data_IF_625594774445
#
_entry.id   IF_625594774445
#
_cell.length_a   1.000
_cell.length_b   1.000
_cell.length_c   1.000
_cell.angle_alpha   90.00
_cell.angle_beta   90.00
_cell.angle_gamma   90.00
#
_symmetry.space_group_name_H-M   'P 1'
#
loop_
_entity.id
_entity.type
_entity.pdbx_description
1 polymer ?
#
# COMPACT_ATOMS: atom_id res chain seq x y z
N UNK A 1 -46.93 2.50 -34.04
CA UNK A 1 -45.99 4.40 -33.77
C UNK A 1 -44.05 3.96 -33.13
N UNK A 2 -43.49 3.34 -33.45
CA UNK A 2 -41.93 3.01 -32.88
C UNK A 2 -41.59 4.37 -32.33
N UNK A 3 -41.02 4.42 -30.80
CA UNK A 3 -40.18 4.76 -30.28
C UNK A 3 -39.41 3.74 -29.05
N UNK A 4 -37.60 3.84 -29.98
CA UNK A 4 -37.00 2.45 -29.49
C UNK A 4 -36.33 3.59 -28.34
N UNK A 5 -36.49 3.23 -26.84
CA UNK A 5 -35.77 3.74 -25.91
C UNK A 5 -34.46 2.61 -25.83
N UNK A 6 -33.68 3.57 -26.66
CA UNK A 6 -32.21 2.37 -27.39
C UNK A 6 -31.24 2.26 -25.51
N UNK A 7 -31.84 1.06 -24.99
CA UNK A 7 -30.48 0.62 -23.83
C UNK A 7 -28.76 0.91 -25.02
N UNK A 8 -28.86 2.20 -25.06
CA UNK A 8 -27.18 1.83 -25.38
C UNK A 8 -26.47 1.12 -24.24
N UNK A 9 -25.96 -0.37 -25.18
CA UNK A 9 -24.54 -0.95 -24.08
C UNK A 9 -24.47 -0.24 -23.58
N UNK A 10 -23.89 -0.07 -22.45
CA UNK A 10 -22.65 0.16 -21.67
C UNK A 10 -21.46 -0.45 -22.16
N UNK A 11 -21.33 -0.37 -23.42
CA UNK A 11 -19.82 -0.97 -23.75
C UNK A 11 -18.71 -0.53 -22.50
N UNK A 12 -18.21 -1.76 -21.64
CA UNK A 12 -17.39 -1.53 -20.81
C UNK A 12 -16.40 -1.37 -21.76
N UNK A 13 -15.64 0.41 -21.27
CA UNK A 13 -14.63 1.27 -22.37
C UNK A 13 -13.57 0.21 -21.66
N UNK A 14 -12.79 0.27 -23.03
CA UNK A 14 -11.42 -0.93 -22.82
C UNK A 14 -11.05 -0.64 -21.71
N UNK A 15 -10.08 -1.53 -21.29
CA UNK A 15 -9.35 -1.45 -19.74
C UNK A 15 -8.15 -0.38 -20.58
N UNK A 16 -7.48 0.61 -19.37
CA UNK A 16 -6.38 1.01 -19.24
C UNK A 16 -5.22 0.29 -18.59
N UNK A 17 -4.12 0.20 -19.28
CA UNK A 17 -2.96 -0.26 -18.70
C UNK A 17 -2.49 1.01 -18.20
N UNK A 18 -2.08 0.17 -16.68
CA UNK A 18 -1.21 1.60 -15.82
C UNK A 18 0.05 1.46 -16.72
N UNK A 19 0.47 2.64 -16.06
CA UNK A 19 1.99 3.29 -16.60
C UNK A 19 3.27 3.11 -16.22
N UNK A 20 2.87 2.14 -15.28
CA UNK A 20 4.44 0.96 -14.41
C UNK A 20 4.15 0.01 -14.52
N UNK A 21 5.32 -0.82 -13.72
CA UNK A 21 5.30 -1.97 -13.38
C UNK A 21 5.36 -1.69 -11.60
N UNK A 22 4.76 -2.86 -11.07
CA UNK A 22 4.44 -3.10 -9.47
C UNK A 22 5.75 -3.84 -9.53
N UNK A 23 6.79 -3.90 -8.88
CA UNK A 23 7.27 -4.52 -8.02
C UNK A 23 6.61 -5.29 -6.49
N UNK A 24 6.85 -6.51 -6.44
CA UNK A 24 6.42 -7.31 -5.60
C UNK A 24 7.83 -8.25 -5.13
N UNK A 25 7.99 -7.66 -3.24
CA UNK A 25 8.62 -8.49 -3.13
C UNK A 25 8.81 -9.85 -2.71
N UNK A 26 9.64 -10.55 -3.31
CA UNK A 26 9.36 -11.96 -3.13
C UNK A 26 9.34 -12.68 -2.01
N UNK A 27 9.20 -11.85 -0.62
CA UNK A 27 9.34 -12.26 0.75
C UNK A 27 7.82 -12.05 1.04
N UNK A 28 6.92 -11.30 0.42
CA UNK A 28 5.44 -11.49 0.61
C UNK A 28 4.34 -12.52 0.19
N UNK A 29 3.95 -12.94 1.77
CA UNK A 29 3.08 -13.97 1.32
C UNK A 29 1.49 -13.98 0.53
N UNK A 30 1.50 -12.99 1.13
CA UNK A 30 0.16 -12.41 0.66
C UNK A 30 0.10 -11.21 -0.29
N UNK A 31 0.49 -11.31 -1.41
CA UNK A 31 0.70 -9.58 -2.41
C UNK A 31 -0.70 -9.32 -2.50
N UNK A 32 -1.11 -8.24 -2.67
CA UNK A 32 -1.83 -7.42 -3.71
C UNK A 32 -2.07 -7.74 -5.15
N UNK A 33 -3.07 -8.01 -5.94
CA UNK A 33 -3.65 -8.15 -7.07
C UNK A 33 -3.86 -7.22 -7.54
N UNK A 34 -3.86 -6.23 -7.16
CA UNK A 34 -4.48 -4.64 -8.01
C UNK A 34 -5.40 -4.44 -9.04
N UNK A 35 -6.04 -5.59 -8.31
CA UNK A 35 -7.09 -5.71 -9.57
C UNK A 35 -8.54 -4.73 -8.88
N UNK A 36 -9.40 -4.62 -10.00
CA UNK A 36 -10.61 -3.58 -9.65
C UNK A 36 -10.39 -1.98 -9.21
N UNK A 37 -8.88 -1.77 -9.91
CA UNK A 37 -8.66 -0.29 -9.66
C UNK A 37 -9.12 0.23 -11.01
N UNK A 38 -9.55 1.58 -10.91
CA UNK A 38 -10.56 2.26 -12.16
C UNK A 38 -9.45 3.69 -11.77
N UNK A 39 -9.00 3.70 -13.32
CA UNK A 39 -8.65 5.74 -13.55
C UNK A 39 -9.10 6.66 -13.24
N UNK A 40 -8.74 7.62 -12.93
CA UNK A 40 -9.32 9.00 -12.57
C UNK A 40 -10.73 9.18 -13.65
N UNK A 41 -11.23 10.51 -13.16
CA UNK A 41 -12.44 10.91 -14.21
C UNK A 41 -12.00 11.50 -15.92
N UNK A 42 -11.43 11.94 -15.45
CA UNK A 42 -10.53 12.62 -17.62
C UNK A 42 -10.25 11.10 -17.87
N UNK A 43 -10.03 10.33 -17.30
CA UNK A 43 -10.15 8.85 -18.02
C UNK A 43 -11.54 8.17 -18.00
N UNK A 44 -12.65 8.87 -17.54
CA UNK A 44 -13.24 8.10 -17.57
C UNK A 44 -14.03 7.10 -16.70
N UNK A 45 -13.27 6.69 -15.91
CA UNK A 45 -13.41 5.80 -14.74
C UNK A 45 -13.34 4.21 -15.29
N UNK A 46 -11.92 3.84 -16.25
CA UNK A 46 -12.04 3.14 -16.89
C UNK A 46 -10.99 1.75 -15.81
N UNK A 47 -11.30 0.62 -16.15
CA UNK A 47 -10.87 -0.33 -15.47
C UNK A 47 -9.31 -0.41 -15.78
N UNK A 48 -8.34 -0.52 -15.03
CA UNK A 48 -7.06 -0.46 -14.54
C UNK A 48 -6.53 -2.00 -14.86
N UNK A 49 -5.37 -2.14 -15.83
CA UNK A 49 -4.65 -3.43 -15.61
C UNK A 49 -3.49 -3.06 -15.09
N UNK A 50 -2.95 -3.26 -14.18
CA UNK A 50 -1.83 -3.43 -13.27
C UNK A 50 -0.55 -4.42 -13.27
N UNK A 51 0.60 -4.19 -14.32
CA UNK A 51 1.33 -4.86 -14.79
C UNK A 51 2.09 -5.40 -12.99
N UNK A 52 2.66 -6.60 -12.84
CA UNK A 52 3.00 -6.64 -11.80
C UNK A 52 4.32 -7.98 -11.94
N UNK A 53 5.13 -7.67 -11.28
CA UNK A 53 6.60 -8.71 -11.13
C UNK A 53 6.92 -8.92 -9.82
N UNK A 54 7.66 -10.05 -9.92
CA UNK A 54 8.61 -10.49 -8.53
C UNK A 54 9.79 -9.62 -8.77
N UNK A 55 10.36 -9.08 -7.45
CA UNK A 55 11.49 -8.49 -7.77
C UNK A 55 12.36 -9.25 -6.10
N UNK A 56 13.66 -9.00 -5.40
CA UNK A 56 14.15 -8.64 -3.92
C UNK A 56 14.95 -7.38 -4.53
N UNK A 57 13.51 -6.63 -3.15
CA UNK A 57 13.94 -5.64 -2.66
C UNK A 57 14.95 -5.39 -1.61
N UNK A 58 15.14 -4.26 -1.48
CA UNK A 58 16.60 -4.39 -0.04
C UNK A 58 15.45 -3.89 0.93
N UNK A 59 14.51 -3.29 0.93
CA UNK A 59 13.50 -3.10 1.83
C UNK A 59 12.30 -2.64 0.75
N UNK A 60 11.16 -2.78 1.79
CA UNK A 60 9.87 -2.65 1.63
C UNK A 60 8.97 -3.62 1.03
N UNK A 61 7.82 -4.10 0.31
CA UNK A 61 7.34 -5.25 -0.30
C UNK A 61 6.74 -4.66 -1.44
N UNK A 62 6.80 -3.68 -1.83
CA UNK A 62 5.85 -3.27 -3.08
C UNK A 62 6.93 -1.66 -3.57
N UNK A 63 7.53 -2.09 -4.67
CA UNK A 63 8.21 -0.50 -5.30
C UNK A 63 7.95 -0.33 -6.90
N UNK A 64 8.42 0.52 -7.70
CA UNK A 64 8.19 0.64 -8.96
C UNK A 64 9.56 0.26 -9.57
N UNK A 65 9.15 -0.43 -10.74
CA UNK A 65 10.18 -0.99 -11.85
C UNK A 65 11.31 0.37 -12.13
N UNK A 66 12.37 0.37 -11.64
CA UNK A 66 13.81 1.26 -12.03
C UNK A 66 13.72 2.41 -11.02
N UNK A 67 12.82 2.17 -10.24
CA UNK A 67 12.63 3.37 -8.76
C UNK A 67 12.52 2.48 -7.16
N UNK A 68 12.99 1.16 -7.35
CA UNK A 68 13.20 0.63 -6.11
C UNK A 68 14.38 1.43 -5.35
N UNK A 69 15.23 2.40 -5.39
CA UNK A 69 16.48 2.88 -4.75
C UNK A 69 15.31 4.24 -3.86
N UNK A 70 14.49 4.90 -4.88
CA UNK A 70 14.37 5.99 -4.43
C UNK A 70 12.71 5.87 -3.63
N UNK A 71 11.57 4.79 -3.70
CA UNK A 71 10.19 4.82 -2.67
C UNK A 71 10.09 3.51 -3.35
N UNK A 72 9.27 2.85 -1.51
CA UNK A 72 8.53 1.73 -1.53
C UNK A 72 7.45 1.70 -0.72
N UNK A 73 6.92 0.96 -0.46
CA UNK A 73 5.50 0.45 0.23
C UNK A 73 6.23 -0.94 1.12
N UNK A 74 5.83 -0.51 2.74
CA UNK A 74 5.93 -1.81 3.22
C UNK A 74 4.55 -1.84 3.58
N UNK A 75 3.84 -3.38 3.78
CA UNK A 75 2.61 -3.64 3.81
C UNK A 75 2.67 -4.27 5.35
N UNK A 76 1.76 -4.30 5.80
CA UNK A 76 1.75 -4.59 7.53
C UNK A 76 0.25 -5.32 7.91
N UNK A 77 -0.10 -6.60 7.45
CA UNK A 77 -1.32 -6.88 8.65
C UNK A 77 -1.32 -6.42 9.91
N UNK A 78 -2.67 -6.22 10.86
CA UNK A 78 -2.72 -5.48 11.96
C UNK A 78 -1.76 -7.15 12.85
N UNK A 79 -1.95 -8.58 12.48
CA UNK A 79 -1.48 -9.34 12.91
C UNK A 79 -0.01 -8.84 13.03
N UNK A 80 0.73 -9.13 12.00
CA UNK A 80 2.34 -8.78 11.72
C UNK A 80 2.36 -7.64 12.24
N UNK A 81 2.14 -6.65 12.61
CA UNK A 81 2.24 -5.17 13.18
C UNK A 81 2.40 -5.66 14.67
N UNK A 82 1.19 -6.22 15.55
CA UNK A 82 1.48 -6.79 16.71
C UNK A 82 2.44 -7.48 16.73
N UNK A 83 2.78 -8.77 15.94
CA UNK A 83 4.12 -9.54 16.30
C UNK A 83 5.48 -8.54 15.72
N UNK A 84 5.34 -8.30 15.36
CA UNK A 84 6.49 -7.47 14.68
C UNK A 84 7.14 -6.38 15.41
N UNK A 85 5.68 -5.28 16.36
CA UNK A 85 6.20 -4.67 17.66
C UNK A 85 6.57 -5.64 19.01
N UNK A 86 6.14 -6.34 19.10
CA UNK A 86 6.66 -7.63 20.45
C UNK A 86 7.62 -7.73 20.31
N UNK A 87 7.93 -8.54 19.10
CA UNK A 87 8.95 -9.96 18.89
C UNK A 87 10.14 -9.52 17.92
N UNK A 88 10.09 -8.69 16.97
CA UNK A 88 11.08 -8.20 15.92
C UNK A 88 11.01 -6.72 15.67
N UNK A 89 10.72 -6.43 17.05
CA UNK A 89 10.75 -4.14 16.87
C UNK A 89 11.85 -3.71 16.61
N UNK A 90 13.40 -4.73 16.58
CA UNK A 90 14.27 -4.27 16.07
C UNK A 90 14.80 -4.17 14.41
N UNK A 91 14.47 -5.23 14.22
CA UNK A 91 13.93 -5.63 13.00
C UNK A 91 13.60 -4.65 11.99
N UNK A 92 12.60 -4.30 12.24
CA UNK A 92 11.79 -2.95 11.92
C UNK A 92 11.99 -1.67 11.69
N UNK A 93 12.39 -1.75 12.60
CA UNK A 93 13.67 -0.36 13.22
C UNK A 93 14.38 0.11 11.98
N UNK A 94 15.55 -0.92 11.50
CA UNK A 94 16.36 -1.48 10.90
C UNK A 94 16.08 -1.10 9.42
N UNK A 95 14.55 -1.71 9.32
CA UNK A 95 13.81 -1.62 7.98
C UNK A 95 13.41 0.02 7.71
N UNK A 96 13.06 0.41 8.97
CA UNK A 96 12.67 2.37 9.08
C UNK A 96 13.53 2.70 8.39
N UNK A 97 14.95 3.10 9.05
CA UNK A 97 16.15 3.45 9.03
C UNK A 97 16.64 3.57 7.33
N UNK A 98 16.44 2.31 6.62
CA UNK A 98 16.82 1.84 5.19
C UNK A 98 15.34 2.42 4.56
N UNK A 99 14.32 3.13 4.72
CA UNK A 99 13.27 3.81 4.16
C UNK A 99 13.56 5.37 4.47
N UNK A 100 13.92 5.21 5.82
CA UNK A 100 14.20 6.88 6.00
C UNK A 100 15.55 7.50 5.07
N UNK A 101 16.51 6.54 4.31
CA UNK A 101 17.05 7.03 3.14
C UNK A 101 16.63 7.51 1.98
N UNK A 102 15.44 6.73 1.90
CA UNK A 102 15.25 6.73 0.66
C UNK A 102 13.63 8.03 0.01
N UNK A 103 13.56 8.52 -0.77
CA UNK A 103 13.14 9.76 -1.26
C UNK A 103 11.64 10.12 -0.48
N UNK A 104 11.07 8.96 -0.49
CA UNK A 104 9.63 8.87 -0.07
C UNK A 104 9.50 7.37 0.59
N UNK A 105 8.63 7.11 1.55
CA UNK A 105 8.55 5.79 1.79
C UNK A 105 7.13 5.71 2.80
N UNK A 106 6.62 4.49 2.71
CA UNK A 106 5.11 4.91 3.66
C UNK A 106 5.44 3.16 3.99
N UNK A 107 4.99 3.05 4.97
CA UNK A 107 3.71 1.56 5.99
C UNK A 107 2.97 1.49 5.75
N UNK A 108 1.76 1.08 4.63
CA UNK A 108 0.48 0.79 5.21
C UNK A 108 -0.20 -0.45 5.88
N UNK A 109 -0.66 -0.07 6.60
CA UNK A 109 -1.54 -1.22 7.71
C UNK A 109 -2.47 -1.78 7.16
N UNK A 110 -3.09 -2.75 7.40
CA UNK A 110 -4.16 -3.35 7.10
C UNK A 110 -5.29 -3.29 8.31
N UNK A 111 -5.61 -1.94 8.63
CA UNK A 111 -6.74 -1.89 9.99
C UNK A 111 -6.48 -0.51 9.45
N UNK A 112 -7.43 0.06 10.23
CA UNK A 112 -8.13 0.95 10.74
C UNK A 112 -7.41 1.42 12.33
N UNK A 113 -7.15 2.71 12.94
CA UNK A 113 -7.08 3.11 14.16
C UNK A 113 -7.87 2.53 15.41
N UNK A 114 -8.91 2.37 14.99
CA UNK A 114 -10.13 2.09 15.65
C UNK A 114 -10.18 0.51 15.97
N UNK A 115 -9.66 -0.14 15.13
CA UNK A 115 -9.43 -1.55 14.89
C UNK A 115 -8.14 -1.97 15.75
N UNK A 116 -7.08 -1.16 15.15
CA UNK A 116 -5.43 -1.16 15.64
C UNK A 116 -6.11 -1.13 17.48
N UNK A 117 -6.33 -0.08 18.01
CA UNK A 117 -6.62 -0.08 19.30
C UNK A 117 -7.55 -0.89 20.25
N UNK A 118 -8.44 -1.07 19.78
CA UNK A 118 -9.89 -1.59 20.24
C UNK A 118 -9.57 -3.25 19.79
N UNK A 119 -9.33 -3.90 18.86
CA UNK A 119 -9.24 -5.58 18.18
C UNK A 119 -7.93 -5.90 18.36
N UNK A 120 -7.28 -5.91 19.19
CA UNK A 120 -5.57 -6.35 19.50
C UNK A 120 -5.87 -7.88 18.86
N UNK A 121 -4.96 -8.42 18.21
CA UNK A 121 -5.45 -9.70 17.80
C UNK A 121 -4.60 -10.52 19.11
N UNK A 122 -6.13 -12.04 19.63
CA UNK A 122 -6.37 -12.39 20.60
C UNK A 122 -4.58 -13.15 21.43
N UNK A 123 -4.17 -13.40 20.90
CA UNK A 123 -2.95 -13.95 21.37
C UNK A 123 -1.65 -12.93 21.93
N UNK A 124 -1.67 -11.63 21.42
CA UNK A 124 -0.87 -10.65 21.42
C UNK A 124 -0.81 -10.11 22.92
N UNK A 125 0.81 -10.21 23.46
CA UNK A 125 0.90 -8.99 24.58
C UNK A 125 0.79 -8.11 24.24
N UNK A 126 1.20 -7.47 23.43
CA UNK A 126 1.51 -5.93 23.50
C UNK A 126 0.35 -5.15 23.61
N UNK A 127 0.30 -3.78 24.34
CA UNK A 127 -0.86 -3.38 25.01
C UNK A 127 -1.11 -2.12 23.22
N UNK A 128 -1.70 -1.84 22.98
CA UNK A 128 -2.30 -1.37 21.64
C UNK A 128 -2.22 0.31 21.94
N UNK A 129 -2.14 0.84 23.17
CA UNK A 129 -0.92 2.08 23.12
C UNK A 129 0.28 2.38 22.64
N UNK A 130 0.87 1.08 22.64
CA UNK A 130 2.40 0.64 22.26
C UNK A 130 2.11 0.83 20.97
N UNK A 131 1.35 0.50 19.82
CA UNK A 131 1.41 0.69 18.30
C UNK A 131 1.06 2.34 18.14
N UNK A 132 0.00 2.90 19.05
CA UNK A 132 -0.19 3.88 18.68
C UNK A 132 1.13 4.74 18.90
N UNK A 133 1.87 5.03 19.92
CA UNK A 133 2.84 5.83 20.53
C UNK A 133 4.20 5.18 19.35
N UNK A 134 4.83 4.05 19.15
CA UNK A 134 5.40 3.92 18.23
C UNK A 134 5.49 4.38 17.00
N UNK A 135 4.17 4.08 15.84
CA UNK A 135 3.91 4.86 14.57
C UNK A 135 4.26 6.44 15.11
N UNK A 136 3.73 7.38 15.68
CA UNK A 136 4.11 8.81 16.63
C UNK A 136 5.14 9.10 16.03
N UNK A 137 6.39 8.14 17.40
CA UNK A 137 7.41 8.73 17.98
C UNK A 137 8.25 7.92 16.43
N UNK A 138 8.08 7.44 15.75
CA UNK A 138 8.76 6.64 14.54
C UNK A 138 8.59 7.90 13.34
N UNK A 139 7.34 8.23 13.38
CA UNK A 139 7.12 9.41 11.94
C UNK A 139 8.03 10.27 12.40
N UNK A 140 8.00 10.97 13.55
CA UNK A 140 8.96 12.01 14.07
C UNK A 140 9.91 11.83 14.15
N UNK A 141 10.77 10.31 14.24
CA UNK A 141 12.28 10.12 13.99
C UNK A 141 12.59 10.11 13.00
N UNK A 142 11.98 9.17 11.80
CA UNK A 142 12.17 8.61 10.12
C UNK A 142 12.03 9.09 9.29
N UNK A 143 10.61 9.95 9.45
CA UNK A 143 9.47 10.46 8.78
C UNK A 143 8.64 9.62 7.53
N UNK A 144 8.99 8.47 8.13
CA UNK A 144 7.95 7.66 7.03
C UNK A 144 6.62 7.58 7.99
N UNK A 145 5.65 7.81 7.30
CA UNK A 145 4.04 7.87 7.65
C UNK A 145 3.74 5.95 7.41
N UNK A 146 2.93 6.21 8.69
CA UNK A 146 1.97 4.84 9.09
C UNK A 146 0.51 4.91 8.28
N UNK A 147 -0.11 4.61 7.22
CA UNK A 147 -1.05 4.77 6.84
C UNK A 147 -2.44 3.56 7.20
N UNK A 148 -2.83 3.91 7.97
CA UNK A 148 -3.76 2.74 8.57
C UNK A 148 -4.97 2.98 7.61
N UNK A 149 -5.10 1.67 6.97
CA UNK A 149 -6.57 1.75 6.18
C UNK A 149 -7.56 0.68 6.75
N UNK A 150 -9.14 0.75 6.58
CA UNK A 150 -9.81 -0.19 7.29
C UNK A 150 -9.50 -0.99 5.94
N UNK A 151 -9.25 -2.22 6.75
CA UNK A 151 -8.94 -3.65 5.55
C UNK A 151 -7.91 -3.29 4.52
N UNK A 152 -8.17 -4.72 4.56
CA UNK A 152 -6.85 -5.28 2.70
C UNK A 152 -7.10 -4.11 1.68
N UNK A 153 -8.30 -4.00 1.27
CA UNK A 153 -8.75 -3.57 -0.03
C UNK A 153 -8.39 -1.98 -0.24
N UNK A 154 -8.75 -1.35 0.77
CA UNK A 154 -8.02 0.10 1.29
C UNK A 154 -7.02 0.25 1.01
N UNK A 155 -6.59 -0.88 1.99
CA UNK A 155 -4.62 -0.26 1.34
C UNK A 155 -3.91 -0.89 0.59
N UNK A 156 -4.74 -1.79 -0.58
CA UNK A 156 -4.15 -2.23 -2.03
C UNK A 156 -4.43 -1.01 -2.49
N UNK A 157 -5.27 -0.18 -2.52
CA UNK A 157 -5.47 0.87 -3.23
C UNK A 157 -4.80 1.90 -3.25
N UNK A 158 -4.70 2.01 -1.64
CA UNK A 158 -3.48 3.13 -1.09
C UNK A 158 -2.65 2.97 -1.55
N UNK A 159 -1.62 1.87 -1.33
CA UNK A 159 -0.69 1.24 -1.59
C UNK A 159 -0.62 1.82 -2.99
N UNK A 160 -0.95 1.18 -4.41
CA UNK A 160 -0.69 1.64 -5.93
C UNK A 160 -1.13 2.61 -6.10
N UNK A 161 -1.92 3.87 -5.33
CA UNK A 161 -2.06 5.47 -5.68
C UNK A 161 -0.42 6.20 -5.22
N UNK A 162 0.04 5.62 -3.91
CA UNK A 162 0.99 6.12 -3.15
C UNK A 162 2.10 6.07 -4.34
N UNK A 163 2.04 4.90 -4.76
CA UNK A 163 3.33 4.77 -5.93
C UNK A 163 3.19 5.10 -7.28
N UNK A 164 1.68 5.15 -7.54
CA UNK A 164 1.56 5.89 -8.55
C UNK A 164 1.93 7.61 -8.74
N UNK A 165 1.56 8.19 -7.67
CA UNK A 165 1.62 9.11 -7.32
C UNK A 165 3.16 9.81 -6.83
N UNK A 166 4.11 8.86 -6.41
CA UNK A 166 5.66 9.29 -5.98
C UNK A 166 6.42 9.03 -7.70
N UNK A 167 5.88 7.83 -8.16
CA UNK A 167 6.68 8.26 -9.55
C UNK A 167 6.36 9.52 -10.31
N UNK A 168 4.86 9.73 -9.79
CA UNK A 168 4.70 11.05 -10.92
C UNK A 168 5.19 12.48 -10.70
N UNK A 169 5.48 12.28 -9.36
CA UNK A 169 6.41 13.70 -8.50
C UNK A 169 8.26 13.17 -8.49
N UNK A 170 8.27 12.32 -8.78
CA UNK A 170 9.83 11.82 -8.98
C UNK A 170 10.46 12.13 -10.19
N UNK A 171 11.61 12.79 -9.91
CA UNK A 171 12.37 14.24 -10.26
C UNK A 171 11.46 15.17 -11.48
N UNK A 172 10.89 15.50 -11.25
CA UNK A 172 10.33 16.81 -11.04
C UNK A 172 11.06 17.99 -9.85
#
# INVERSE_FOLDING_TARGET
MVSRLSGQDETAAEPLVAPFTVLIDGREKAPYRFTGLRADVDQRCRPLVVTTQWAHLVTGDYAVEGLQPHFCVERKSLADLYSTLGQHRERFEREHQRMAAMWRAMVVIEADWREALLCPPERSKLRPKTVFRTALSWYARYGVPWQFCPGRRLAEIVTYRFLEKARQEWGR
#
